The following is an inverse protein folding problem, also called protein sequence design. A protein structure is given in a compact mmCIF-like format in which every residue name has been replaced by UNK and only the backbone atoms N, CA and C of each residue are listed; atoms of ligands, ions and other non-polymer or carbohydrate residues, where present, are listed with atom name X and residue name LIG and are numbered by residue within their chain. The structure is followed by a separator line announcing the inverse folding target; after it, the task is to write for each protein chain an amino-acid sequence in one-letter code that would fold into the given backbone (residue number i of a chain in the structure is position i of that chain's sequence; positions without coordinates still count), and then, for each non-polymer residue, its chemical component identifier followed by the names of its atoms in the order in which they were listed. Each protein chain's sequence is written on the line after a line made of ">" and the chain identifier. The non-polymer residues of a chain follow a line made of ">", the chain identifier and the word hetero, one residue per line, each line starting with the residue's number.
data_IF_836202087598
#
_entry.id   IF_836202087598
#
_cell.length_a   1.000
_cell.length_b   1.000
_cell.length_c   1.000
_cell.angle_alpha   90.00
_cell.angle_beta   90.00
_cell.angle_gamma   90.00
#
_symmetry.space_group_name_H-M   'P 1'
#
loop_
_entity.id
_entity.type
_entity.pdbx_description
1 polymer ?
#
# COMPACT_ATOMS: atom_id res chain seq x y z
N UNK A 1 -3.98 -24.05 -10.36
CA UNK A 1 -3.04 -22.17 -10.78
C UNK A 1 -2.64 -21.51 -9.04
N UNK A 2 -1.52 -21.12 -9.09
CA UNK A 2 -1.08 -21.02 -7.34
C UNK A 2 -1.89 -19.08 -7.82
N UNK A 3 -2.57 -18.86 -6.29
CA UNK A 3 -3.03 -17.26 -6.49
C UNK A 3 -2.14 -16.60 -6.03
N UNK A 4 -2.55 -15.34 -6.47
CA UNK A 4 -1.29 -13.96 -6.46
C UNK A 4 -1.29 -13.47 -5.27
N UNK A 5 -0.55 -13.04 -4.60
CA UNK A 5 -1.06 -12.25 -3.42
C UNK A 5 0.72 -10.85 -3.80
N UNK A 6 -0.17 -9.48 -3.46
CA UNK A 6 0.52 -8.43 -4.11
C UNK A 6 1.01 -7.35 -2.29
N UNK A 7 1.86 -7.32 -2.46
CA UNK A 7 2.03 -5.73 -1.63
C UNK A 7 2.38 -4.62 -2.71
N UNK A 8 1.70 -3.55 -2.16
CA UNK A 8 1.36 -2.14 -2.55
C UNK A 8 1.73 -0.95 -1.62
N UNK A 9 2.30 -0.23 -1.57
CA UNK A 9 2.96 0.77 -0.91
C UNK A 9 1.58 2.34 -1.58
N UNK A 10 1.81 2.60 -1.07
CA UNK A 10 1.01 3.80 -1.51
C UNK A 10 1.99 5.13 -2.09
N UNK A 11 2.93 5.36 -1.26
CA UNK A 11 3.94 6.52 -1.71
C UNK A 11 5.23 5.62 -1.40
N UNK A 12 5.80 4.73 -0.18
CA UNK A 12 6.94 4.58 -0.39
C UNK A 12 6.38 2.88 0.22
N UNK A 13 7.23 1.68 -0.07
CA UNK A 13 7.25 0.20 0.62
C UNK A 13 8.16 0.41 1.82
N UNK A 14 8.04 0.33 3.00
CA UNK A 14 8.34 0.49 4.04
C UNK A 14 9.31 -0.91 4.69
N UNK A 15 10.26 -1.08 4.64
CA UNK A 15 11.44 -2.31 4.78
C UNK A 15 10.87 -3.37 5.71
N UNK A 16 9.25 -2.87 6.28
CA UNK A 16 8.82 -4.70 7.16
C UNK A 16 8.03 -4.56 6.27
N UNK A 17 7.40 -4.02 5.05
CA UNK A 17 6.58 -4.86 4.22
C UNK A 17 6.93 -5.84 3.39
N UNK A 18 8.59 -5.20 2.74
CA UNK A 18 9.19 -5.94 1.92
C UNK A 18 9.73 -7.45 2.82
N UNK A 19 10.06 -7.57 4.01
CA UNK A 19 10.59 -8.39 4.47
C UNK A 19 9.47 -9.36 4.93
N UNK A 20 7.86 -8.88 5.31
CA UNK A 20 6.83 -10.24 5.08
C UNK A 20 6.89 -10.47 3.46
N UNK A 21 6.69 -9.70 2.79
CA UNK A 21 6.83 -10.14 1.41
C UNK A 21 7.77 -11.10 0.91
N UNK A 22 8.88 -11.29 1.36
CA UNK A 22 9.87 -11.95 1.23
C UNK A 22 9.77 -13.67 2.16
N UNK A 23 8.69 -13.81 2.91
CA UNK A 23 8.49 -15.08 3.37
C UNK A 23 7.50 -15.29 2.32
N UNK A 24 7.16 -15.15 1.54
CA UNK A 24 6.13 -15.38 0.26
C UNK A 24 7.09 -16.10 -0.94
N UNK A 25 6.51 -17.38 -1.53
CA UNK A 25 7.35 -17.92 -2.26
C UNK A 25 7.52 -16.94 -4.34
N UNK A 26 6.82 -15.93 -4.04
CA UNK A 26 6.36 -14.96 -5.74
C UNK A 26 5.67 -14.53 -4.88
N UNK A 27 6.37 -13.06 -4.65
CA UNK A 27 5.69 -11.74 -3.71
C UNK A 27 5.49 -10.92 -5.21
N UNK A 28 4.36 -10.09 -5.29
CA UNK A 28 4.00 -9.19 -6.12
C UNK A 28 4.54 -7.88 -5.31
N UNK A 29 5.20 -6.82 -5.58
CA UNK A 29 5.57 -5.60 -5.04
C UNK A 29 5.10 -4.68 -5.78
N UNK A 30 4.83 -3.53 -5.44
CA UNK A 30 3.59 -2.64 -6.32
C UNK A 30 4.16 -1.12 -5.68
N UNK A 31 4.95 -0.11 -5.92
CA UNK A 31 5.15 0.83 -5.26
C UNK A 31 6.70 1.45 -5.78
N UNK A 32 7.03 3.14 -5.02
CA UNK A 32 8.24 3.32 -5.63
C UNK A 32 9.35 2.91 -5.46
N UNK A 33 10.15 2.48 -6.54
CA UNK A 33 11.26 1.44 -6.71
C UNK A 33 12.91 2.42 -6.22
N UNK A 34 12.60 3.48 -6.01
CA UNK A 34 13.86 4.31 -5.32
C UNK A 34 14.25 3.56 -4.46
N UNK A 35 13.16 3.87 -3.55
CA UNK A 35 13.63 3.17 -2.00
C UNK A 35 14.10 1.27 -2.42
N UNK A 36 13.39 0.94 -3.31
CA UNK A 36 13.86 -0.77 -3.31
C UNK A 36 15.28 -1.30 -3.47
N UNK A 37 15.93 -0.77 -4.34
CA UNK A 37 17.15 -0.10 -4.65
C UNK A 37 17.92 -1.08 -3.31
N UNK A 38 18.12 -0.30 -2.33
CA UNK A 38 18.40 0.28 -1.09
C UNK A 38 18.09 -1.31 -0.51
N UNK A 39 16.59 -1.72 -0.15
CA UNK A 39 15.69 -2.88 0.34
C UNK A 39 16.12 -4.48 -0.10
N UNK A 40 16.68 -4.12 -1.66
CA UNK A 40 16.97 -5.76 -2.23
C UNK A 40 18.46 -5.25 -2.04
N UNK A 41 19.63 -4.32 -1.87
CA UNK A 41 20.90 -4.67 -1.35
C UNK A 41 20.85 -4.87 0.41
N UNK A 42 20.02 -4.81 1.05
CA UNK A 42 19.92 -5.01 2.37
C UNK A 42 19.23 -6.61 2.73
N UNK A 43 17.94 -6.72 1.83
CA UNK A 43 17.72 -8.48 1.89
C UNK A 43 17.99 -8.86 1.01
N UNK A 44 18.94 -9.20 0.32
CA UNK A 44 19.44 -10.16 -0.31
C UNK A 44 19.03 -11.29 -1.28
N UNK A 45 19.18 -12.50 -2.01
CA UNK A 45 18.82 -13.39 -2.47
C UNK A 45 17.32 -13.97 -2.00
N UNK A 46 17.13 -13.58 -0.49
CA UNK A 46 15.40 -13.51 -0.05
C UNK A 46 14.35 -12.58 -1.02
N UNK A 47 14.53 -11.95 -2.09
CA UNK A 47 13.55 -11.63 -2.91
C UNK A 47 14.21 -11.84 -4.38
N UNK A 48 14.83 -12.80 -5.08
CA UNK A 48 15.74 -13.08 -6.10
C UNK A 48 13.92 -13.83 -7.05
N UNK A 49 13.17 -14.08 -6.31
CA UNK A 49 11.75 -14.51 -7.09
C UNK A 49 10.69 -13.39 -7.09
N UNK A 50 10.95 -12.12 -6.80
CA UNK A 50 9.58 -11.30 -6.27
C UNK A 50 9.57 -10.29 -7.73
N UNK A 51 8.91 -10.23 -8.12
CA UNK A 51 8.33 -9.44 -8.91
C UNK A 51 7.93 -8.10 -8.89
N UNK A 52 8.94 -6.92 -9.46
CA UNK A 52 8.49 -5.67 -8.76
C UNK A 52 8.16 -4.79 -9.89
N UNK A 53 7.49 -3.96 -9.71
CA UNK A 53 6.78 -3.12 -10.59
C UNK A 53 6.83 -1.69 -9.41
N UNK A 54 7.87 -0.81 -10.39
CA UNK A 54 7.58 0.94 -9.76
C UNK A 54 6.60 1.37 -10.67
N UNK A 55 5.78 2.50 -9.35
CA UNK A 55 4.42 2.89 -9.71
C UNK A 55 4.47 4.02 -9.07
N UNK A 56 3.88 4.89 -9.04
CA UNK A 56 3.40 6.30 -8.24
C UNK A 56 2.15 5.92 -8.62
N UNK A 57 1.25 5.65 -7.00
CA UNK A 57 -0.14 5.64 -6.95
C UNK A 57 -0.74 7.04 -6.90
N UNK A 58 0.03 7.81 -6.57
CA UNK A 58 -0.60 9.08 -6.60
C UNK A 58 -0.48 10.24 -8.08
N UNK A 59 -0.43 9.14 -9.46
CA UNK A 59 -0.33 9.36 -10.75
C UNK A 59 -1.75 8.61 -11.56
N UNK A 60 -2.60 9.33 -11.99
CA UNK A 60 -3.65 8.27 -12.56
C UNK A 60 -2.91 7.29 -13.69
N UNK A 61 -1.33 7.52 -14.09
CA UNK A 61 -0.98 6.47 -14.88
C UNK A 61 -0.31 5.30 -14.12
N UNK A 62 0.36 5.43 -12.69
CA UNK A 62 0.40 4.50 -11.98
C UNK A 62 -0.64 3.71 -11.47
N UNK A 63 -1.97 4.26 -11.11
CA UNK A 63 -3.58 3.42 -10.84
C UNK A 63 -3.89 2.92 -11.91
N UNK A 64 -3.85 3.26 -13.13
CA UNK A 64 -4.54 2.61 -14.58
C UNK A 64 -3.52 1.41 -14.38
N UNK A 65 -2.05 1.31 -14.58
CA UNK A 65 -1.18 0.21 -14.59
C UNK A 65 -1.58 -0.81 -13.54
N UNK A 66 -1.27 -0.23 -12.35
CA UNK A 66 -1.66 -0.83 -10.89
C UNK A 66 -3.20 -1.85 -11.37
N UNK A 67 -3.88 -1.36 -11.76
CA UNK A 67 -5.69 -2.34 -11.77
C UNK A 67 -5.51 -3.07 -12.98
N UNK A 68 -4.80 -2.68 -14.08
CA UNK A 68 -4.77 -3.47 -15.14
C UNK A 68 -3.86 -4.77 -14.81
N UNK A 69 -2.62 -4.58 -13.90
CA UNK A 69 -1.53 -5.70 -13.74
C UNK A 69 -2.59 -6.50 -12.31
N UNK A 70 -3.48 -5.87 -11.76
CA UNK A 70 -4.63 -6.55 -10.52
C UNK A 70 -5.25 -7.58 -11.70
N UNK A 71 -5.94 -7.20 -12.57
CA UNK A 71 -6.86 -8.08 -13.35
C UNK A 71 -6.49 -9.06 -14.27
N UNK A 72 -5.06 -8.53 -14.48
CA UNK A 72 -4.18 -9.62 -15.58
C UNK A 72 -3.41 -11.31 -14.53
N UNK A 73 -3.36 -10.71 -13.39
CA UNK A 73 -2.72 -11.70 -12.43
C UNK A 73 -3.81 -12.39 -11.55
N UNK A 74 -5.08 -12.35 -11.52
CA UNK A 74 -5.65 -12.90 -10.94
C UNK A 74 -5.77 -14.54 -11.12
N UNK A 75 -6.68 -15.47 -10.10
CA UNK A 75 -7.24 -14.86 -8.77
C UNK A 75 -6.20 -14.41 -8.14
N UNK A 76 -6.48 -13.43 -7.00
CA UNK A 76 -5.45 -12.92 -6.15
C UNK A 76 -6.22 -13.00 -5.02
N UNK A 77 -5.30 -13.83 -4.13
CA UNK A 77 -5.89 -14.37 -2.84
C UNK A 77 -5.51 -13.34 -1.43
N UNK A 78 -4.40 -12.44 -1.68
CA UNK A 78 -4.29 -11.66 -0.43
C UNK A 78 -3.22 -10.23 -1.16
N UNK A 79 -4.12 -9.05 -0.55
CA UNK A 79 -3.14 -7.93 -0.94
C UNK A 79 -2.61 -7.08 0.20
N UNK A 80 -1.84 -6.72 0.61
CA UNK A 80 -1.57 -5.81 1.50
C UNK A 80 -1.22 -4.48 1.17
N UNK A 81 -1.61 -3.89 1.62
CA UNK A 81 -1.74 -2.27 1.41
C UNK A 81 -1.11 -1.30 2.32
N UNK A 82 0.25 -1.28 2.08
CA UNK A 82 1.25 0.15 2.84
C UNK A 82 0.70 1.29 2.80
N UNK A 83 0.17 2.01 4.35
CA UNK A 83 0.10 3.07 4.26
C UNK A 83 1.22 3.94 4.36
N UNK A 84 1.41 5.06 4.16
CA UNK A 84 3.00 5.82 4.27
C UNK A 84 2.96 6.25 5.81
N UNK A 85 4.30 5.74 6.27
CA UNK A 85 4.69 5.82 7.80
C UNK A 85 4.48 7.43 8.01
N UNK A 86 6.00 7.55 7.19
CA UNK A 86 6.08 9.33 7.37
C UNK A 86 6.66 9.50 5.80
N UNK A 87 5.50 10.54 5.62
CA UNK A 87 6.38 11.35 4.03
C UNK A 87 7.42 12.37 4.74
N UNK A 88 8.47 11.80 5.82
CA UNK A 88 9.04 12.70 6.25
C UNK A 88 10.57 13.08 6.18
N UNK A 89 11.47 12.21 4.72
CA UNK A 89 12.61 11.88 4.80
C UNK A 89 12.86 13.81 4.14
N UNK A 90 11.72 14.72 4.00
CA UNK A 90 11.59 15.92 3.60
C UNK A 90 12.17 16.89 4.95
N UNK A 91 10.98 16.70 5.83
CA UNK A 91 10.86 17.56 7.12
C UNK A 91 12.30 17.39 7.90
N UNK A 92 13.06 15.49 7.92
CA UNK A 92 14.12 15.87 8.91
C UNK A 92 15.35 16.53 8.30
N UNK A 93 15.45 16.84 7.06
CA UNK A 93 16.21 17.39 6.20
C UNK A 93 16.39 18.93 6.29
N UNK A 94 15.50 19.46 7.79
CA UNK A 94 15.27 20.78 8.08
C UNK A 94 14.67 22.11 7.05
N UNK A 95 14.30 21.36 5.68
CA UNK A 95 14.09 21.84 4.86
C UNK A 95 12.94 22.97 5.24
N UNK A 96 12.35 23.54 5.73
CA UNK A 96 11.39 24.70 5.60
C UNK A 96 9.91 24.05 6.19
N UNK A 97 9.81 24.45 7.69
CA UNK A 97 8.34 23.67 7.98
C UNK A 97 7.25 24.37 7.57
N UNK A 98 7.21 25.65 6.55
CA UNK A 98 6.18 26.31 5.97
C UNK A 98 6.26 25.98 4.20
N UNK A 99 5.76 24.76 4.31
CA UNK A 99 4.65 24.02 3.26
C UNK A 99 3.75 24.81 2.68
N UNK A 100 3.59 25.37 2.06
CA UNK A 100 2.31 26.25 1.60
C UNK A 100 0.99 25.07 1.84
N UNK A 101 -0.32 25.55 2.81
CA UNK A 101 -1.39 24.70 3.09
C UNK A 101 -1.63 23.53 1.49
N UNK A 102 -1.96 24.93 0.81
CA UNK A 102 -2.10 24.19 -0.34
C UNK A 102 -1.34 22.75 -1.49
N UNK A 103 0.17 23.25 -1.35
CA UNK A 103 1.21 21.50 -1.48
C UNK A 103 0.14 20.24 -0.31
N UNK A 104 0.41 20.87 0.89
CA UNK A 104 -0.13 19.59 1.97
C UNK A 104 -1.82 18.90 1.51
N UNK A 105 -2.39 20.28 1.45
CA UNK A 105 -3.84 19.97 0.54
C UNK A 105 -3.92 18.84 -0.57
N UNK A 106 -3.10 19.28 -1.74
CA UNK A 106 -3.06 18.88 -3.22
C UNK A 106 -2.09 17.16 -3.02
N UNK A 107 -0.83 17.13 -2.23
CA UNK A 107 -0.31 15.88 -1.81
C UNK A 107 -1.73 14.77 -0.96
N UNK A 108 -1.99 15.27 -0.08
CA UNK A 108 -3.13 14.35 0.19
C UNK A 108 -4.12 14.06 -0.63
N UNK A 109 -4.79 15.01 -1.09
CA UNK A 109 -6.02 14.75 -2.36
C UNK A 109 -5.31 13.47 -3.18
N UNK A 110 -4.04 13.57 -3.84
CA UNK A 110 -3.86 12.64 -4.36
C UNK A 110 -3.37 11.39 -4.31
N UNK A 111 -2.69 11.17 -3.06
CA UNK A 111 -2.51 9.83 -2.08
C UNK A 111 -3.52 9.31 -2.03
N UNK A 112 -5.04 10.27 -1.63
CA UNK A 112 -6.29 9.75 -1.09
C UNK A 112 -6.97 8.85 -2.12
N UNK A 113 -6.79 9.64 -3.10
CA UNK A 113 -7.21 9.30 -5.11
C UNK A 113 -6.66 7.85 -4.88
N UNK A 114 -5.33 7.47 -4.88
CA UNK A 114 -4.37 6.39 -5.10
C UNK A 114 -5.14 4.95 -4.20
N UNK A 115 -5.60 5.87 -2.72
CA UNK A 115 -5.86 4.75 -2.41
C UNK A 115 -7.22 4.21 -2.43
N UNK A 116 -8.47 5.25 -3.00
CA UNK A 116 -9.55 5.16 -3.06
C UNK A 116 -9.35 3.51 -4.42
N UNK A 117 -8.63 4.32 -5.50
CA UNK A 117 -8.06 3.46 -6.53
C UNK A 117 -7.82 1.95 -6.22
N UNK A 118 -6.90 1.93 -5.50
CA UNK A 118 -6.36 0.32 -4.83
C UNK A 118 -7.59 -0.10 -4.03
N UNK A 119 -8.07 0.13 -3.47
CA UNK A 119 -9.46 0.06 -2.74
C UNK A 119 -10.68 -0.52 -3.50
N UNK A 120 -11.13 0.00 -4.35
CA UNK A 120 -11.71 -0.09 -5.71
C UNK A 120 -11.11 -1.62 -6.50
N UNK A 121 -9.73 -1.31 -6.72
CA UNK A 121 -9.37 -2.66 -7.45
C UNK A 121 -9.53 -3.66 -6.90
N UNK A 122 -8.99 -3.78 -5.32
CA UNK A 122 -8.99 -4.87 -4.30
C UNK A 122 -9.79 -5.46 -4.98
N UNK A 123 -11.44 -5.10 -4.47
CA UNK A 123 -12.53 -5.34 -4.26
C UNK A 123 -13.01 -6.09 -5.76
N UNK A 124 -12.46 -5.51 -6.58
CA UNK A 124 -13.34 -6.02 -8.43
C UNK A 124 -12.19 -7.10 -8.22
N UNK A 125 -10.87 -7.43 -7.95
CA UNK A 125 -10.16 -8.45 -8.36
C UNK A 125 -9.64 -9.55 -7.43
N UNK A 126 -10.38 -9.48 -6.00
CA UNK A 126 -10.13 -10.69 -5.26
C UNK A 126 -10.75 -11.68 -5.23
N UNK A 127 -10.66 -13.17 -5.15
CA UNK A 127 -11.35 -14.11 -5.33
C UNK A 127 -12.19 -14.38 -4.20
N UNK A 128 -13.10 -14.16 -4.11
CA UNK A 128 -14.14 -14.40 -2.71
C UNK A 128 -14.36 -16.34 -2.49
N UNK A 129 -14.04 -16.92 -3.37
CA UNK A 129 -14.10 -18.46 -3.17
C UNK A 129 -12.65 -18.78 -2.82
N UNK A 130 -11.92 -18.47 -2.50
CA UNK A 130 -10.76 -18.89 -1.84
C UNK A 130 -10.37 -18.24 -0.65
N UNK A 131 -11.54 -17.32 0.17
CA UNK A 131 -11.98 -16.61 0.81
C UNK A 131 -10.43 -15.43 0.99
N UNK A 132 -10.25 -14.79 -0.14
CA UNK A 132 -9.39 -13.93 -0.19
C UNK A 132 -9.51 -12.42 0.35
N UNK A 133 -8.32 -11.66 0.57
CA UNK A 133 -8.43 -10.47 1.22
C UNK A 133 -7.41 -9.77 0.99
N UNK A 134 -7.38 -7.90 2.06
CA UNK A 134 -7.10 -7.17 1.83
C UNK A 134 -6.94 -6.60 3.44
N UNK A 135 -5.55 -6.50 3.79
CA UNK A 135 -5.07 -6.00 4.68
C UNK A 135 -4.18 -4.78 4.01
N UNK A 136 -5.32 -3.89 5.37
CA UNK A 136 -4.30 -2.42 5.40
C UNK A 136 -3.23 -2.11 5.96
N UNK A 137 -2.33 -2.09 5.98
CA UNK A 137 -0.47 -2.54 7.33
C UNK A 137 -1.03 -0.41 7.51
N UNK A 138 -0.59 0.01 8.75
CA UNK A 138 -0.17 1.14 8.83
C UNK A 138 1.50 0.67 9.64
N UNK A 139 1.83 1.81 9.09
CA UNK A 139 3.48 2.02 9.83
C UNK A 139 2.59 2.68 10.91
N UNK A 140 3.63 2.89 12.30
CA UNK A 140 3.40 3.65 13.93
C UNK A 140 3.27 4.83 13.09
N UNK A 141 2.31 5.50 13.91
CA UNK A 141 2.22 7.17 14.39
C UNK A 141 3.14 7.53 15.15
N UNK A 142 4.37 7.24 15.18
CA UNK A 142 5.16 8.23 15.85
C UNK A 142 4.95 9.04 16.23
N UNK A 143 5.68 9.72 17.04
CA UNK A 143 5.66 11.06 17.38
C UNK A 143 6.31 11.96 15.97
N UNK A 144 5.68 12.21 15.18
CA UNK A 144 6.21 12.82 13.62
C UNK A 144 6.13 12.49 12.58
N UNK A 145 4.61 12.00 12.45
CA UNK A 145 3.96 11.32 11.76
C UNK A 145 3.69 12.77 10.49
N UNK A 146 3.51 12.96 9.36
CA UNK A 146 3.11 13.85 8.34
C UNK A 146 1.78 14.13 8.56
N UNK A 147 1.02 15.05 8.72
CA UNK A 147 -0.27 15.28 8.48
C UNK A 147 -1.20 14.29 7.16
N UNK A 148 0.30 14.62 6.48
CA UNK A 148 -1.03 13.27 5.10
C UNK A 148 -0.49 12.06 5.63
N UNK A 149 -0.25 11.52 6.02
CA UNK A 149 -0.06 10.09 6.95
C UNK A 149 -1.19 9.86 7.84
N UNK A 150 -1.50 11.10 8.97
CA UNK A 150 -2.34 10.96 9.53
C UNK A 150 -3.75 11.23 9.06
N UNK A 151 -4.03 12.05 8.27
CA UNK A 151 -5.44 11.58 7.36
C UNK A 151 -5.39 10.47 6.37
N UNK A 152 -4.89 9.69 5.85
CA UNK A 152 -4.53 8.73 5.13
C UNK A 152 -5.22 7.04 5.90
N UNK A 153 -4.36 7.45 7.48
CA UNK A 153 -4.30 6.77 8.41
C UNK A 153 -5.72 6.78 9.33
N UNK A 154 -6.70 8.04 9.27
CA UNK A 154 -7.89 8.16 9.45
C UNK A 154 -8.90 8.05 8.78
N UNK A 155 -9.13 8.30 7.12
CA UNK A 155 -9.44 7.55 6.65
C UNK A 155 -9.70 5.96 6.13
N UNK A 156 -8.54 5.51 6.08
CA UNK A 156 -8.29 3.78 6.49
C UNK A 156 -9.15 3.33 7.69
N UNK A 157 -9.07 3.82 8.57
CA UNK A 157 -9.29 3.44 10.26
C UNK A 157 -11.48 3.45 9.92
N UNK A 158 -11.85 4.59 9.27
CA UNK A 158 -13.03 4.53 9.14
C UNK A 158 -13.96 4.38 7.53
N UNK A 159 -13.03 3.91 7.22
CA UNK A 159 -13.00 3.24 5.53
C UNK A 159 -13.57 1.17 6.11
N UNK A 160 -12.60 1.22 6.74
CA UNK A 160 -12.33 -0.31 7.10
C UNK A 160 -13.66 -0.50 8.47
N UNK A 161 -14.19 0.67 9.36
CA UNK A 161 -14.87 0.33 10.37
C UNK A 161 -16.53 0.32 9.34
N UNK A 162 -16.69 1.12 8.11
CA UNK A 162 -17.89 0.80 7.69
C UNK A 162 -17.58 -0.09 6.63
N UNK A 163 -17.30 -0.99 5.97
CA UNK A 163 -16.78 -1.37 4.78
C UNK A 163 -16.47 -3.27 4.96
N UNK A 164 -16.29 -3.16 6.09
CA UNK A 164 -15.91 -4.90 7.14
C UNK A 164 -16.95 -5.99 6.65
N UNK A 165 -18.20 -5.28 7.46
CA UNK A 165 -19.19 -5.85 7.40
C UNK A 165 -19.75 -6.30 5.97
N UNK A 166 -19.76 -5.49 5.00
CA UNK A 166 -19.83 -5.68 3.87
C UNK A 166 -18.84 -6.48 3.10
N UNK A 167 -17.89 -6.14 2.97
CA UNK A 167 -16.55 -7.57 2.58
C UNK A 167 -17.25 -8.87 3.37
N UNK A 168 -17.38 -8.85 4.46
CA UNK A 168 -18.00 -10.22 5.16
C UNK A 168 -19.19 -11.02 4.21
N UNK A 169 -20.09 -10.42 3.83
CA UNK A 169 -21.04 -10.84 2.72
C UNK A 169 -20.39 -11.01 1.30
N UNK A 170 -19.81 -10.36 0.65
CA UNK A 170 -19.35 -10.64 -0.39
C UNK A 170 -18.31 -11.97 -0.19
N UNK A 171 -17.97 -12.95 1.04
CA UNK A 171 -16.84 -13.76 1.73
C UNK A 171 -15.53 -13.24 0.94
N UNK A 172 -15.22 -11.93 1.35
CA UNK A 172 -13.84 -11.30 1.45
C UNK A 172 -13.56 -10.60 2.55
N UNK A 173 -12.50 -10.83 3.06
CA UNK A 173 -11.53 -10.36 4.36
C UNK A 173 -11.08 -9.13 4.31
N UNK A 174 -11.41 -8.27 5.79
CA UNK A 174 -10.79 -6.66 5.29
C UNK A 174 -10.51 -6.96 6.90
N UNK A 175 -8.82 -6.34 7.05
CA UNK A 175 -8.38 -6.25 8.00
C UNK A 175 -7.68 -5.24 8.20
N UNK A 176 -7.15 -4.61 9.45
CA UNK A 176 -5.90 -3.53 9.69
C UNK A 176 -5.15 -4.28 10.62
N UNK A 177 -3.74 -3.92 10.04
CA UNK A 177 -2.75 -4.57 11.33
C UNK A 177 -2.23 -3.17 11.84
N UNK A 178 -2.27 -2.70 12.72
CA UNK A 178 -0.83 -1.65 13.18
C UNK A 178 0.48 -2.55 13.72
N UNK A 179 1.56 -1.73 13.37
CA UNK A 179 2.92 -2.17 14.15
C UNK A 179 2.81 -1.34 15.67
N UNK A 180 2.55 -1.77 16.83
CA UNK A 180 2.82 -1.24 18.13
C UNK A 180 4.89 -1.37 18.39
#
# INVERSE_FOLDING_TARGET
>A
MTASHFWIGVESMPASVVQDAASHPRPILCGNLADAADMRSALGNSLEQAEWHDLLLASPIGQGYLLDLLRQRGPIEHIVLALPAISCTRIEAGEDTSRPLDDVLSETGHATEGLITVLRGAEATLDASIGAGLTLLRADTAEGSSPVARALGAFADEWIANEAARWATLGLSLSQMGRN
#
